data_IF_459631372596
#
_entry.id   IF_459631372596
#
_cell.length_a   1.000
_cell.length_b   1.000
_cell.length_c   1.000
_cell.angle_alpha   90.00
_cell.angle_beta   90.00
_cell.angle_gamma   90.00
#
_symmetry.space_group_name_H-M   'P 1'
#
loop_
_entity.id
_entity.type
_entity.pdbx_description
1 polymer ?
#
# COMPACT_ATOMS: atom_id res chain seq x y z
N UNK A 1 30.69 -3.47 21.36
CA UNK A 1 29.55 -4.08 20.32
C UNK A 1 29.04 -2.78 19.98
N UNK A 2 28.83 -2.84 18.84
CA UNK A 2 27.98 -1.88 18.30
C UNK A 2 26.21 -1.95 17.93
N UNK A 3 25.61 -0.97 18.51
CA UNK A 3 23.73 -1.73 18.37
C UNK A 3 23.79 -0.40 17.17
N UNK A 4 23.59 -0.70 15.75
CA UNK A 4 23.03 -0.72 14.63
C UNK A 4 22.46 -1.76 13.92
N UNK A 5 21.43 -2.57 13.90
CA UNK A 5 20.86 -3.16 12.71
C UNK A 5 19.12 -2.78 13.31
N UNK A 6 18.73 -2.06 12.88
CA UNK A 6 17.21 -1.57 13.05
C UNK A 6 17.10 -2.16 11.50
N UNK A 7 16.64 -3.89 11.35
CA UNK A 7 16.34 -4.27 10.01
C UNK A 7 15.03 -3.53 9.09
N UNK A 8 15.96 -3.66 8.11
CA UNK A 8 15.01 -3.02 6.63
C UNK A 8 13.90 -3.75 6.44
N UNK A 9 13.10 -3.11 7.88
CA UNK A 9 11.76 -3.41 7.61
C UNK A 9 10.26 -2.23 7.19
N UNK A 10 9.61 -2.66 6.41
CA UNK A 10 8.28 -1.53 5.84
C UNK A 10 8.25 -0.92 6.81
N UNK A 11 7.97 -1.32 8.39
CA UNK A 11 7.62 -0.46 9.40
C UNK A 11 9.05 0.26 10.10
N UNK A 12 9.98 -0.57 9.91
CA UNK A 12 11.27 0.64 10.27
C UNK A 12 11.43 1.91 9.19
N UNK A 13 10.92 2.27 7.91
CA UNK A 13 11.06 2.63 7.16
C UNK A 13 9.82 4.13 7.39
N UNK A 14 9.02 3.48 8.00
CA UNK A 14 7.33 4.63 8.28
C UNK A 14 7.80 4.79 9.74
N UNK A 15 9.01 4.15 10.59
CA UNK A 15 8.94 4.81 11.73
C UNK A 15 9.87 6.02 11.98
N UNK A 16 10.99 5.79 10.60
CA UNK A 16 11.92 6.95 10.81
C UNK A 16 11.08 8.33 10.36
N UNK A 17 9.48 8.22 9.89
CA UNK A 17 8.89 9.33 9.11
C UNK A 17 7.65 9.77 10.31
N UNK A 18 8.25 8.97 11.49
CA UNK A 18 7.10 9.61 12.56
C UNK A 18 6.87 10.93 12.88
N UNK A 19 8.00 11.48 13.04
CA UNK A 19 7.99 12.96 12.89
C UNK A 19 6.82 13.75 11.97
N UNK A 20 7.02 13.07 10.69
CA UNK A 20 5.83 13.95 9.22
C UNK A 20 4.72 13.11 10.19
N UNK A 21 4.66 12.20 10.53
CA UNK A 21 2.74 11.47 11.07
C UNK A 21 2.48 11.71 12.04
N UNK A 22 3.42 12.63 12.53
CA UNK A 22 2.90 13.56 13.95
C UNK A 22 2.09 15.04 13.10
N UNK A 23 3.18 15.17 12.64
CA UNK A 23 3.05 16.55 11.66
C UNK A 23 1.54 16.54 10.72
N UNK A 24 1.54 15.66 10.15
CA UNK A 24 0.01 15.10 9.43
C UNK A 24 -1.20 14.92 10.63
N UNK A 25 -0.87 14.22 11.27
CA UNK A 25 -2.12 14.33 13.06
C UNK A 25 -2.10 15.73 13.18
N UNK A 26 -1.51 16.30 13.78
CA UNK A 26 -1.67 17.55 13.97
C UNK A 26 -2.30 18.62 13.36
N UNK A 27 -1.59 18.98 11.56
CA UNK A 27 -2.23 19.18 11.03
C UNK A 27 -4.02 19.03 10.73
N UNK A 28 -4.46 17.85 10.40
CA UNK A 28 -5.66 16.93 10.62
C UNK A 28 -5.98 17.13 11.60
N UNK A 29 -5.57 17.63 13.13
CA UNK A 29 -6.08 18.03 14.15
C UNK A 29 -7.16 19.48 14.31
N UNK A 30 -5.57 20.62 13.46
CA UNK A 30 -5.93 21.88 13.44
C UNK A 30 -7.42 21.84 12.04
N UNK A 31 -7.62 20.98 11.43
CA UNK A 31 -8.37 21.28 10.06
C UNK A 31 -9.65 20.90 10.70
N UNK A 32 -9.96 19.60 11.67
CA UNK A 32 -10.97 19.39 12.38
C UNK A 32 -11.76 20.37 13.14
N UNK A 33 -10.70 21.03 13.42
CA UNK A 33 -11.00 22.29 14.45
C UNK A 33 -11.70 23.44 13.60
N UNK A 34 -11.00 23.89 12.43
CA UNK A 34 -11.57 25.01 11.46
C UNK A 34 -12.56 24.54 10.31
N UNK A 35 -12.97 22.67 10.68
CA UNK A 35 -14.35 22.63 9.89
C UNK A 35 -15.83 23.17 10.97
N UNK A 36 -15.41 23.02 12.05
CA UNK A 36 -16.22 24.02 12.66
C UNK A 36 -16.50 25.06 12.32
N UNK A 37 -15.89 25.84 11.99
CA UNK A 37 -16.22 27.24 11.01
C UNK A 37 -17.58 27.49 10.67
N UNK A 38 -17.78 26.66 9.80
CA UNK A 38 -18.97 26.53 9.17
C UNK A 38 -20.44 26.18 10.03
N UNK A 39 -20.81 25.29 10.62
CA UNK A 39 -21.51 25.30 11.59
C UNK A 39 -21.38 26.71 12.88
N UNK A 40 -20.53 27.27 13.43
CA UNK A 40 -20.52 27.90 14.24
C UNK A 40 -20.96 29.26 13.48
N UNK A 41 -20.19 29.71 12.18
CA UNK A 41 -20.93 30.78 11.33
C UNK A 41 -22.52 30.78 11.38
N UNK A 42 -23.28 29.67 10.50
CA UNK A 42 -24.59 29.55 10.49
C UNK A 42 -25.30 29.25 12.14
N UNK A 43 -24.87 29.09 13.01
CA UNK A 43 -25.15 29.28 14.40
C UNK A 43 -25.15 30.65 14.61
N UNK A 44 -24.32 31.75 14.50
CA UNK A 44 -23.93 32.98 14.80
C UNK A 44 -25.25 34.06 13.76
N UNK A 45 -25.26 33.67 12.38
CA UNK A 45 -25.80 34.20 11.34
C UNK A 45 -27.68 34.08 12.04
N UNK A 46 -28.14 32.97 12.47
CA UNK A 46 -29.40 32.66 12.38
C UNK A 46 -29.71 32.97 14.02
N UNK A 47 -29.19 32.64 14.60
CA UNK A 47 -29.26 33.28 16.23
C UNK A 47 -29.23 34.61 16.71
N UNK A 48 -28.00 35.16 15.87
CA UNK A 48 -27.32 36.48 16.27
C UNK A 48 -27.76 37.88 15.69
N UNK A 49 -27.81 37.31 13.78
CA UNK A 49 -27.67 38.62 13.05
C UNK A 49 -29.41 38.50 12.45
N UNK A 50 -29.72 37.75 12.06
CA UNK A 50 -30.88 37.45 11.53
C UNK A 50 -32.07 38.40 12.78
N UNK A 51 -32.12 37.72 13.78
CA UNK A 51 -32.97 38.87 15.10
C UNK A 51 -32.24 39.97 15.16
N UNK A 52 -31.15 40.72 15.43
CA UNK A 52 -30.68 41.50 15.41
C UNK A 52 -30.45 42.48 13.87
N UNK A 53 -30.60 42.09 13.28
CA UNK A 53 -31.02 42.75 11.68
C UNK A 53 -29.33 43.52 11.19
N UNK A 54 -28.52 42.95 11.87
CA UNK A 54 -27.00 43.98 11.92
C UNK A 54 -26.15 43.88 10.93
N UNK A 55 -26.00 44.29 9.88
CA UNK A 55 -25.52 44.28 8.71
C UNK A 55 -23.83 44.45 9.22
N UNK A 56 -23.70 45.31 9.93
CA UNK A 56 -22.26 45.42 10.62
C UNK A 56 -21.77 44.17 10.89
N UNK A 57 -22.27 43.47 11.87
CA UNK A 57 -22.31 41.76 12.68
C UNK A 57 -21.94 41.22 11.51
N UNK A 58 -22.70 41.04 10.47
CA UNK A 58 -23.02 39.88 9.37
C UNK A 58 -21.32 39.94 8.43
N UNK A 59 -21.09 40.97 8.37
CA UNK A 59 -19.75 41.82 7.74
C UNK A 59 -18.46 41.12 8.39
N UNK A 60 -18.78 41.29 9.64
CA UNK A 60 -17.64 41.26 10.20
C UNK A 60 -17.57 39.71 10.42
N UNK A 61 -18.40 38.80 11.15
CA UNK A 61 -18.58 37.30 10.97
C UNK A 61 -18.24 36.90 9.47
N UNK A 62 -18.63 37.14 8.71
CA UNK A 62 -17.97 36.69 7.09
C UNK A 62 -16.66 37.19 6.86
N UNK A 63 -16.44 38.28 7.46
CA UNK A 63 -14.74 38.31 7.04
C UNK A 63 -13.83 37.22 8.32
N UNK A 64 -14.21 37.11 9.05
CA UNK A 64 -13.66 36.10 9.66
C UNK A 64 -13.70 34.86 9.13
N UNK A 65 -14.78 34.48 8.83
CA UNK A 65 -15.32 32.92 8.24
C UNK A 65 -14.22 32.84 7.02
N UNK A 66 -14.15 34.14 6.24
CA UNK A 66 -13.37 33.90 4.76
C UNK A 66 -12.36 33.57 5.71
N UNK A 67 -11.41 34.45 6.51
CA UNK A 67 -10.02 34.10 6.89
C UNK A 67 -9.99 32.75 7.59
N UNK A 68 -11.18 32.27 8.21
CA UNK A 68 -10.45 30.98 8.51
C UNK A 68 -10.82 29.71 7.06
N UNK A 69 -11.69 30.24 6.62
CA UNK A 69 -11.74 28.97 5.54
C UNK A 69 -10.73 29.23 4.70
N UNK A 70 -9.90 30.36 4.25
CA UNK A 70 -8.05 30.37 4.01
C UNK A 70 -7.26 29.61 4.41
N UNK A 71 -7.31 29.77 5.79
CA UNK A 71 -6.51 29.07 6.69
C UNK A 71 -6.71 27.76 6.35
N UNK A 72 -7.81 27.10 6.24
CA UNK A 72 -7.96 25.77 6.19
C UNK A 72 -7.77 25.21 5.15
N UNK A 73 -7.64 26.10 4.12
CA UNK A 73 -7.54 25.80 2.73
C UNK A 73 -5.70 25.64 2.55
N UNK A 74 -4.99 26.36 2.97
CA UNK A 74 -3.97 26.07 3.35
C UNK A 74 -2.99 25.20 4.19
N UNK A 75 -3.91 25.26 5.21
CA UNK A 75 -3.80 23.63 6.40
C UNK A 75 -3.42 22.43 5.51
N UNK A 76 -5.10 22.42 4.62
CA UNK A 76 -5.19 21.43 3.57
C UNK A 76 -4.33 20.75 2.35
N UNK A 77 -4.19 22.07 1.99
CA UNK A 77 -2.92 21.82 1.27
C UNK A 77 -1.49 21.40 1.11
N UNK A 78 -1.18 21.91 2.54
CA UNK A 78 0.08 21.57 3.26
C UNK A 78 -0.28 19.78 3.50
N UNK A 79 -1.01 19.65 4.82
CA UNK A 79 -1.36 18.26 4.82
C UNK A 79 -1.38 17.40 3.60
N UNK A 80 -1.94 17.92 2.31
CA UNK A 80 -1.82 16.82 1.20
C UNK A 80 -0.10 17.05 0.72
N UNK A 81 0.87 17.76 0.70
CA UNK A 81 1.50 17.74 0.02
C UNK A 81 3.03 16.89 0.87
N UNK A 82 2.41 17.29 2.59
CA UNK A 82 3.41 15.88 3.15
C UNK A 82 2.58 14.96 2.98
N UNK A 83 1.76 14.32 2.93
CA UNK A 83 1.34 13.30 2.79
C UNK A 83 2.18 12.57 0.99
N UNK A 84 2.07 13.24 0.28
CA UNK A 84 3.51 13.26 -0.94
C UNK A 84 4.45 12.97 -0.59
N UNK A 85 5.38 13.90 0.28
CA UNK A 85 6.26 13.68 0.40
C UNK A 85 6.76 12.70 1.21
N UNK A 86 5.98 11.80 2.11
CA UNK A 86 5.95 10.62 2.75
C UNK A 86 5.91 9.54 2.00
N UNK A 87 5.00 9.92 1.11
CA UNK A 87 5.26 8.13 -0.04
C UNK A 87 6.24 8.39 -0.75
N UNK A 88 7.03 9.60 -1.05
CA UNK A 88 8.48 9.99 -1.89
C UNK A 88 9.58 9.38 -0.90
N UNK A 89 9.87 9.80 0.18
CA UNK A 89 10.74 9.43 1.19
C UNK A 89 10.86 8.06 1.58
N UNK A 90 9.56 7.08 1.78
CA UNK A 90 9.18 5.39 1.81
C UNK A 90 10.05 5.35 0.31
N UNK A 91 9.61 5.52 -0.90
CA UNK A 91 9.98 5.34 -2.14
C UNK A 91 11.72 5.29 -1.85
N UNK A 92 12.33 6.52 -1.37
CA UNK A 92 13.75 6.46 -1.58
C UNK A 92 14.37 5.85 -0.91
N UNK A 93 13.65 5.52 0.42
CA UNK A 93 14.54 4.49 1.16
C UNK A 93 14.35 3.25 0.33
N UNK A 94 13.68 2.52 0.29
CA UNK A 94 12.93 1.24 -0.49
C UNK A 94 13.15 0.88 -1.84
N UNK A 95 13.36 1.91 -2.41
CA UNK A 95 13.87 1.94 -4.06
C UNK A 95 15.06 0.94 -4.76
N UNK A 96 16.10 1.08 -3.19
CA UNK A 96 17.18 0.21 -3.65
C UNK A 96 17.33 -0.85 -3.44
N UNK A 97 16.48 -1.32 -2.04
CA UNK A 97 16.26 -2.61 -1.49
C UNK A 97 15.37 -3.27 -2.46
N UNK A 98 14.38 -2.91 -3.00
CA UNK A 98 13.12 -3.35 -3.82
C UNK A 98 13.94 -4.04 -4.93
N UNK A 99 14.87 -3.08 -5.90
CA UNK A 99 15.46 -3.30 -6.86
C UNK A 99 16.73 -4.21 -6.97
N UNK A 100 17.10 -4.07 -5.53
CA UNK A 100 18.08 -6.07 -5.20
C UNK A 100 17.38 -6.91 -5.13
N UNK A 101 16.44 -7.12 -4.56
CA UNK A 101 15.29 -8.03 -4.50
C UNK A 101 14.65 -8.13 -5.74
N UNK A 102 14.50 -7.64 -7.21
CA UNK A 102 14.28 -7.98 -7.92
C UNK A 102 15.09 -8.64 -9.19
N UNK A 103 16.11 -7.81 -8.50
CA UNK A 103 17.74 -8.45 -9.57
C UNK A 103 18.08 -10.07 -9.00
N UNK A 104 17.44 -10.33 -7.33
CA UNK A 104 18.38 -11.65 -7.10
C UNK A 104 17.12 -12.92 -6.74
N UNK A 105 15.77 -12.45 -6.86
CA UNK A 105 14.52 -13.04 -6.84
C UNK A 105 14.52 -14.37 -7.78
N UNK A 106 14.95 -14.09 -9.03
CA UNK A 106 14.75 -15.09 -10.00
C UNK A 106 16.55 -16.32 -9.74
N UNK A 107 16.88 -15.70 -8.70
CA UNK A 107 18.80 -16.62 -8.75
C UNK A 107 18.47 -17.47 -7.36
N UNK A 108 17.15 -17.11 -6.36
CA UNK A 108 16.18 -18.47 -5.23
C UNK A 108 15.06 -18.57 -5.59
N UNK A 109 14.09 -18.06 -5.86
CA UNK A 109 13.06 -18.53 -6.41
C UNK A 109 12.85 -18.90 -7.77
N UNK A 110 13.73 -19.13 -8.49
CA UNK A 110 13.92 -19.71 -10.16
C UNK A 110 13.04 -18.18 -11.43
N UNK A 111 13.36 -18.40 -12.09
CA UNK A 111 12.31 -17.44 -13.30
C UNK A 111 10.98 -17.27 -13.74
N UNK A 112 9.96 -18.48 -12.03
CA UNK A 112 8.78 -18.35 -12.30
C UNK A 112 8.03 -17.55 -11.60
N UNK A 113 7.61 -16.68 -12.20
CA UNK A 113 6.39 -15.68 -11.87
C UNK A 113 6.60 -14.20 -12.20
N UNK A 114 6.08 -13.19 -11.52
CA UNK A 114 6.32 -11.58 -12.59
C UNK A 114 7.16 -10.83 -11.81
N UNK A 115 8.44 -11.23 -12.11
CA UNK A 115 9.46 -10.10 -11.84
C UNK A 115 9.48 -9.46 -11.47
N UNK A 116 8.76 -8.40 -11.66
CA UNK A 116 8.12 -6.90 -11.48
C UNK A 116 7.19 -6.73 -10.41
N UNK A 117 6.88 -7.66 -9.96
CA UNK A 117 5.64 -7.37 -8.74
C UNK A 117 6.07 -6.68 -7.32
N UNK A 118 7.58 -7.14 -7.24
CA UNK A 118 7.63 -6.16 -5.63
C UNK A 118 7.48 -4.45 -5.72
N UNK A 119 8.26 -4.31 -7.40
CA UNK A 119 7.94 -3.15 -7.54
C UNK A 119 6.64 -2.38 -7.86
N UNK A 120 5.99 -2.69 -8.40
CA UNK A 120 3.96 -2.56 -8.53
C UNK A 120 3.54 -2.75 -7.17
N UNK A 121 3.85 -3.55 -6.12
CA UNK A 121 3.54 -3.36 -4.06
C UNK A 121 4.38 -2.11 -3.88
N UNK A 122 5.31 -2.17 -4.27
CA UNK A 122 5.85 -0.85 -3.11
C UNK A 122 5.22 0.66 -4.11
N UNK A 123 4.75 0.27 -5.50
CA UNK A 123 3.84 1.67 -6.07
C UNK A 123 2.89 2.09 -5.61
N UNK A 124 1.83 0.40 -5.24
CA UNK A 124 0.56 0.62 -4.58
C UNK A 124 0.77 1.34 -3.21
N UNK A 125 1.43 1.01 -2.41
CA UNK A 125 1.58 1.63 -1.12
C UNK A 125 1.84 2.89 -1.21
N UNK A 126 3.16 3.45 -2.25
CA UNK A 126 3.40 4.99 -2.54
C UNK A 126 1.90 5.83 -2.70
N UNK A 127 1.36 5.28 -3.73
CA UNK A 127 0.28 5.78 -4.34
C UNK A 127 -0.78 5.75 -3.28
N UNK A 128 -0.96 4.77 -2.62
CA UNK A 128 -2.01 5.05 -1.12
C UNK A 128 -1.97 6.26 -0.52
N UNK A 129 -0.14 6.01 0.04
CA UNK A 129 0.03 7.25 1.08
C UNK A 129 -0.06 8.37 0.14
N UNK A 130 -0.26 8.66 -0.82
CA UNK A 130 -0.18 10.01 -1.47
C UNK A 130 -1.88 10.06 -2.21
N UNK A 131 -2.55 9.59 -1.42
CA UNK A 131 -4.04 9.89 -1.89
C UNK A 131 -5.02 10.18 -0.58
N UNK A 132 -6.27 10.52 -0.97
CA UNK A 132 -7.01 10.62 -0.09
C UNK A 132 -7.76 10.01 1.25
N UNK A 133 -6.75 8.66 0.97
CA UNK A 133 -6.99 7.50 1.83
C UNK A 133 -6.37 7.71 3.28
N UNK A 134 -5.12 8.01 3.57
CA UNK A 134 -4.26 8.13 4.60
C UNK A 134 -5.49 9.76 5.68
N UNK A 135 -5.67 10.76 4.79
CA UNK A 135 -6.38 11.15 5.25
C UNK A 135 -7.98 10.81 5.93
N UNK A 136 -8.32 10.02 5.65
CA UNK A 136 -9.80 9.65 6.19
C UNK A 136 -9.48 8.67 7.47
N UNK A 137 -8.22 8.28 7.57
CA UNK A 137 -7.50 7.40 8.67
C UNK A 137 -7.42 8.30 9.94
N UNK A 138 -6.63 10.17 9.76
CA UNK A 138 -6.41 10.86 10.97
C UNK A 138 -7.65 11.68 10.87
N UNK A 139 -9.17 11.70 10.25
CA UNK A 139 -10.08 11.98 10.43
C UNK A 139 -10.84 11.53 11.20
N UNK A 140 -10.75 10.30 11.13
CA UNK A 140 -11.73 9.52 11.67
C UNK A 140 -11.83 9.15 13.70
N UNK A 141 -10.46 9.58 14.18
CA UNK A 141 -10.65 9.82 15.58
C UNK A 141 -11.67 11.26 15.96
N UNK A 142 -11.63 11.56 14.92
CA UNK A 142 -12.41 13.46 15.39
C UNK A 142 -13.85 13.16 15.26
N UNK A 143 -14.71 11.92 14.85
CA UNK A 143 -15.77 11.57 14.76
C UNK A 143 -16.41 11.47 16.00
N UNK A 144 -16.23 11.28 17.34
CA UNK A 144 -16.63 11.52 18.69
C UNK A 144 -16.71 12.82 19.17
N UNK A 145 -15.82 13.82 18.93
CA UNK A 145 -15.65 15.22 18.86
C UNK A 145 -16.53 15.97 18.38
N UNK A 146 -17.28 15.91 16.90
CA UNK A 146 -18.25 16.04 16.50
C UNK A 146 -19.73 15.91 16.85
N UNK A 147 -19.70 14.23 17.70
CA UNK A 147 -20.82 13.50 18.30
C UNK A 147 -20.81 14.61 19.33
N UNK A 148 -19.65 14.63 20.12
CA UNK A 148 -19.84 15.16 21.39
C UNK A 148 -20.58 16.72 21.47
N UNK A 149 -20.20 17.64 20.60
CA UNK A 149 -21.07 18.51 20.13
C UNK A 149 -22.25 18.37 19.99
N UNK A 150 -22.47 17.69 18.89
CA UNK A 150 -23.97 17.73 18.36
C UNK A 150 -24.95 17.30 19.69
N UNK A 151 -24.50 15.90 21.08
CA UNK A 151 -24.29 15.96 22.28
C UNK A 151 -25.15 17.39 22.64
N UNK A 152 -24.02 18.31 22.76
CA UNK A 152 -24.08 19.23 23.44
C UNK A 152 -25.17 20.48 23.11
N UNK A 153 -25.33 20.77 21.60
CA UNK A 153 -26.57 20.76 21.45
C UNK A 153 -27.94 20.81 21.83
N UNK A 154 -28.27 19.62 21.31
CA UNK A 154 -29.27 18.61 22.18
C UNK A 154 -29.33 17.29 21.91
N UNK A 155 -29.95 16.67 22.90
CA UNK A 155 -29.67 14.99 23.33
C UNK A 155 -30.41 13.82 22.15
N UNK A 156 -31.56 14.97 21.55
CA UNK A 156 -31.80 14.06 20.07
C UNK A 156 -31.08 14.05 18.74
N UNK A 157 -30.34 15.66 18.92
CA UNK A 157 -29.79 15.51 17.62
C UNK A 157 -28.45 14.28 17.60
N UNK A 158 -27.79 14.91 19.02
CA UNK A 158 -26.46 13.79 19.33
C UNK A 158 -27.16 12.04 19.08
N UNK A 159 -28.37 11.62 19.74
CA UNK A 159 -29.09 9.99 19.28
C UNK A 159 -29.10 9.82 17.80
N UNK A 160 -29.41 11.20 16.86
CA UNK A 160 -29.34 10.71 15.60
C UNK A 160 -28.50 10.49 14.99
N UNK A 161 -27.49 11.35 15.13
CA UNK A 161 -26.10 11.90 14.24
C UNK A 161 -25.49 9.99 14.86
N UNK A 162 -25.90 9.84 16.17
CA UNK A 162 -24.88 8.36 16.66
C UNK A 162 -25.67 7.03 16.19
N UNK A 163 -27.16 7.06 15.81
CA UNK A 163 -27.36 6.36 14.89
C UNK A 163 -27.17 6.24 13.65
N UNK A 164 -26.86 7.43 13.09
CA UNK A 164 -26.47 7.42 11.58
C UNK A 164 -24.74 7.01 11.56
N UNK A 165 -24.19 7.45 12.45
CA UNK A 165 -22.50 6.77 12.70
C UNK A 165 -22.54 5.49 12.78
N UNK A 166 -23.27 4.89 13.80
CA UNK A 166 -23.43 3.28 13.98
C UNK A 166 -23.70 2.59 12.28
N UNK A 167 -24.85 3.00 12.12
CA UNK A 167 -25.34 2.94 10.31
C UNK A 167 -24.07 2.38 9.70
N UNK A 168 -23.25 3.75 9.48
CA UNK A 168 -22.38 3.95 8.12
C UNK A 168 -21.13 3.37 8.73
N UNK A 169 -21.09 2.95 9.86
CA UNK A 169 -19.84 2.46 10.56
C UNK A 169 -20.00 0.74 10.09
N UNK A 170 -21.53 0.35 10.69
CA UNK A 170 -22.02 -0.88 9.91
C UNK A 170 -21.53 -1.43 8.97
N UNK A 171 -22.32 -0.49 7.74
CA UNK A 171 -21.88 -0.43 6.22
C UNK A 171 -20.47 -0.39 5.42
N UNK A 172 -19.91 0.43 6.38
CA UNK A 172 -18.08 0.18 6.26
C UNK A 172 -17.69 -1.22 6.40
N UNK A 173 -17.77 -2.07 7.78
CA UNK A 173 -17.59 -2.84 8.45
C UNK A 173 -18.33 -3.97 7.30
N UNK A 174 -19.24 -4.24 6.31
CA UNK A 174 -19.44 -4.35 5.78
C UNK A 174 -19.63 -4.91 4.45
N UNK A 175 -18.63 -3.65 4.37
CA UNK A 175 -18.15 -3.13 2.86
C UNK A 175 -16.63 -4.22 2.93
N UNK A 176 -15.73 -3.54 4.14
CA UNK A 176 -14.97 -4.51 4.14
C UNK A 176 -14.87 -6.19 3.90
N UNK A 177 -15.89 -7.01 4.88
CA UNK A 177 -16.46 -8.19 4.81
C UNK A 177 -16.60 -8.68 3.40
N UNK A 178 -17.55 -8.31 2.75
CA UNK A 178 -18.09 -8.50 1.53
C UNK A 178 -17.01 -8.07 0.32
N UNK A 179 -15.95 -7.03 0.41
CA UNK A 179 -15.17 -6.88 -0.78
C UNK A 179 -13.71 -7.41 -0.26
N UNK A 180 -13.38 -7.63 0.50
CA UNK A 180 -12.36 -8.87 0.64
C UNK A 180 -11.61 -9.83 -0.29
N UNK A 181 -12.83 -10.62 -0.29
CA UNK A 181 -12.52 -12.11 -1.30
C UNK A 181 -12.44 -11.47 -2.88
N UNK A 182 -13.60 -10.73 -3.13
CA UNK A 182 -13.45 -10.85 -4.28
C UNK A 182 -11.93 -9.69 -4.88
N UNK A 183 -12.00 -8.94 -3.85
CA UNK A 183 -10.37 -7.83 -4.26
C UNK A 183 -9.85 -8.81 -4.33
N UNK A 184 -9.38 -9.51 -3.12
CA UNK A 184 -7.77 -10.65 -3.82
C UNK A 184 -7.81 -11.94 -4.41
N UNK A 185 -9.32 -11.98 -4.74
CA UNK A 185 -9.11 -12.87 -6.21
C UNK A 185 -8.94 -12.07 -7.51
N UNK A 186 -9.57 -11.02 -7.36
CA UNK A 186 -9.21 -9.90 -8.49
C UNK A 186 -7.55 -9.92 -9.06
N UNK A 187 -7.08 -9.50 -7.90
CA UNK A 187 -5.55 -9.28 -7.70
C UNK A 187 -4.74 -10.33 -8.08
N UNK A 188 -5.10 -11.89 -7.35
CA UNK A 188 -4.86 -12.83 -8.04
C UNK A 188 -5.16 -12.95 -9.18
N UNK A 189 -6.32 -13.06 -10.41
CA UNK A 189 -6.61 -13.23 -11.58
C UNK A 189 -5.59 -12.09 -12.12
N UNK A 190 -5.44 -10.91 -11.58
CA UNK A 190 -4.71 -10.45 -12.79
C UNK A 190 -2.99 -10.44 -12.67
N UNK A 191 -2.60 -10.88 -11.48
CA UNK A 191 -1.30 -11.33 -11.75
C UNK A 191 -0.83 -12.68 -13.06
N UNK A 192 -1.72 -13.41 -12.74
CA UNK A 192 -1.64 -14.62 -13.59
C UNK A 192 -1.82 -13.92 -15.14
N UNK A 193 -3.12 -13.05 -15.23
CA UNK A 193 -3.07 -12.43 -16.43
C UNK A 193 -1.13 -11.61 -16.96
N UNK A 194 -1.38 -10.79 -15.77
CA UNK A 194 0.01 -10.14 -16.50
C UNK A 194 0.96 -11.15 -16.71
N UNK A 195 1.51 -12.67 -16.09
CA UNK A 195 2.03 -13.03 -16.00
C UNK A 195 1.71 -14.05 -17.16
N UNK A 196 0.83 -14.17 -18.33
CA UNK A 196 1.07 -15.28 -19.45
C UNK A 196 0.87 -14.29 -20.18
N UNK A 197 0.56 -12.54 -20.49
CA UNK A 197 1.04 -11.77 -21.53
C UNK A 197 1.98 -11.82 -21.32
N UNK A 198 2.95 -11.24 -20.55
CA UNK A 198 4.70 -11.40 -20.08
C UNK A 198 5.37 -12.75 -21.21
N UNK A 199 4.69 -13.76 -20.62
CA UNK A 199 5.35 -15.57 -20.96
C UNK A 199 5.24 -15.05 -22.18
N UNK A 200 3.94 -14.89 -23.04
CA UNK A 200 3.74 -14.69 -24.35
C UNK A 200 5.00 -13.57 -25.31
N UNK A 201 4.94 -12.46 -24.53
CA UNK A 201 5.72 -12.04 -25.28
C UNK A 201 7.13 -11.97 -25.23
N UNK A 202 7.39 -12.54 -23.84
CA UNK A 202 9.26 -13.25 -23.93
C UNK A 202 9.46 -14.29 -24.90
N UNK A 203 8.33 -15.29 -25.76
CA UNK A 203 8.34 -16.00 -26.64
C UNK A 203 7.76 -15.86 -27.77
N UNK A 204 7.71 -14.54 -28.21
CA UNK A 204 6.97 -14.17 -29.27
C UNK A 204 7.35 -14.77 -30.34
N UNK A 205 8.98 -15.07 -30.70
CA UNK A 205 9.08 -15.92 -31.82
C UNK A 205 8.21 -17.63 -31.86
N UNK A 206 8.70 -18.21 -30.94
CA UNK A 206 8.32 -19.20 -31.11
C UNK A 206 6.87 -19.28 -30.91
N UNK A 207 5.89 -18.54 -30.27
CA UNK A 207 4.53 -18.37 -30.95
C UNK A 207 4.50 -18.31 -32.12
N UNK A 208 4.24 -17.62 -33.09
CA UNK A 208 4.36 -17.45 -33.87
C UNK A 208 5.08 -18.08 -35.14
N UNK A 209 5.96 -18.54 -35.37
CA UNK A 209 6.57 -19.65 -36.00
C UNK A 209 5.82 -20.99 -35.70
N UNK A 210 5.40 -21.02 -34.62
CA UNK A 210 4.33 -22.09 -34.27
C UNK A 210 3.24 -22.24 -34.86
N UNK A 211 2.95 -21.17 -35.10
CA UNK A 211 1.58 -20.50 -35.27
C UNK A 211 0.25 -20.70 -34.16
N UNK A 212 1.24 -20.55 -32.92
CA UNK A 212 0.06 -21.04 -31.54
C UNK A 212 -0.34 -19.46 -30.85
N UNK A 213 -0.44 -18.48 -32.10
CA UNK A 213 -1.09 -17.39 -31.87
C UNK A 213 -2.77 -17.39 -30.82
N UNK A 214 -3.58 -17.91 -31.93
CA UNK A 214 -4.90 -18.40 -31.73
C UNK A 214 -5.34 -19.09 -30.64
N UNK A 215 -4.40 -19.86 -30.02
CA UNK A 215 -4.48 -21.10 -28.76
C UNK A 215 -4.34 -20.14 -27.39
N UNK A 216 -2.79 -19.35 -27.72
CA UNK A 216 -2.18 -19.04 -26.83
C UNK A 216 -3.61 -17.26 -26.77
N UNK A 217 -4.32 -17.19 -27.71
CA UNK A 217 -5.13 -15.83 -27.83
C UNK A 217 -6.64 -16.26 -26.95
N UNK A 218 -6.73 -17.60 -27.36
CA UNK A 218 -7.95 -18.27 -26.61
C UNK A 218 -7.68 -17.98 -24.98
N UNK A 219 -6.35 -18.72 -24.52
CA UNK A 219 -6.49 -18.97 -23.45
C UNK A 219 -6.10 -17.62 -22.48
N UNK A 220 -5.55 -16.56 -23.41
CA UNK A 220 -6.04 -14.85 -23.00
C UNK A 220 -6.99 -14.53 -22.49
N UNK A 221 -7.66 -14.89 -23.56
CA UNK A 221 -9.02 -14.35 -22.82
C UNK A 221 -9.74 -14.73 -21.98
N UNK A 222 -9.75 -16.11 -22.27
CA UNK A 222 -10.63 -16.61 -21.06
C UNK A 222 -9.91 -16.48 -19.41
N UNK A 223 -8.84 -16.29 -19.39
CA UNK A 223 -7.87 -15.80 -18.27
C UNK A 223 -8.00 -14.23 -17.85
N UNK A 224 -8.40 -13.45 -18.94
CA UNK A 224 -9.04 -11.76 -19.34
C UNK A 224 -10.05 -11.96 -18.60
N UNK A 225 -11.02 -12.75 -19.04
CA UNK A 225 -12.48 -12.74 -19.02
C UNK A 225 -13.08 -13.10 -17.41
N UNK A 226 -12.23 -13.98 -16.64
CA UNK A 226 -12.03 -14.27 -15.12
C UNK A 226 -11.56 -13.31 -14.67
N UNK A 227 -10.80 -12.90 -14.80
CA UNK A 227 -9.72 -11.41 -14.29
C UNK A 227 -11.19 -10.00 -14.24
N UNK A 228 -11.61 -9.98 -15.58
CA UNK A 228 -12.22 -8.88 -16.02
C UNK A 228 -13.86 -9.04 -14.79
N UNK A 229 -14.76 -10.18 -14.75
CA UNK A 229 -15.84 -10.98 -13.95
C UNK A 229 -15.52 -10.43 -12.44
N UNK A 230 -14.33 -11.20 -12.13
CA UNK A 230 -13.98 -10.76 -10.70
C UNK A 230 -13.61 -9.13 -10.16
N UNK A 231 -12.92 -8.47 -11.15
CA UNK A 231 -13.20 -7.03 -10.97
C UNK A 231 -13.62 -6.23 -11.03
N UNK A 232 -15.48 -7.08 -11.82
CA UNK A 232 -16.50 -6.21 -12.11
C UNK A 232 -17.48 -6.49 -10.97
N UNK A 233 -17.56 -8.01 -10.33
CA UNK A 233 -18.11 -8.30 -8.75
C UNK A 233 -17.38 -7.34 -8.03
N UNK A 234 -16.08 -7.00 -7.76
CA UNK A 234 -15.32 -6.35 -6.58
C UNK A 234 -15.51 -4.72 -6.75
N UNK A 235 -16.14 -4.11 -8.15
CA UNK A 235 -16.49 -2.85 -8.75
C UNK A 235 -18.14 -2.65 -7.87
N UNK A 236 -19.01 -3.22 -8.30
CA UNK A 236 -19.82 -3.62 -8.63
C UNK A 236 -20.33 -3.63 -6.62
N UNK A 237 -19.87 -4.39 -6.34
CA UNK A 237 -19.93 -4.01 -4.82
C UNK A 237 -19.73 -3.26 -4.04
N UNK A 238 -18.42 -2.57 -4.12
CA UNK A 238 -17.76 -1.46 -3.53
C UNK A 238 -18.64 -0.01 -3.98
N UNK A 239 -18.48 0.06 -5.12
CA UNK A 239 -19.67 0.85 -5.99
C UNK A 239 -21.02 1.07 -5.54
N UNK A 240 -21.79 -0.51 -5.47
CA UNK A 240 -23.66 -0.34 -4.83
C UNK A 240 -23.13 0.32 -3.49
N UNK A 241 -22.31 -0.67 -2.31
CA UNK A 241 -22.47 0.04 -1.19
C UNK A 241 -21.64 1.47 -1.11
N UNK A 242 -21.20 1.67 -1.55
CA UNK A 242 -20.41 3.05 -1.79
C UNK A 242 -21.94 4.17 -2.12
N UNK A 243 -22.81 3.71 -2.77
CA UNK A 243 -23.91 4.61 -3.52
C UNK A 243 -24.48 4.80 -2.30
N UNK A 244 -25.06 3.55 -1.55
CA UNK A 244 -26.32 3.24 -0.55
C UNK A 244 -25.47 4.05 1.13
N UNK A 245 -24.44 4.19 1.32
CA UNK A 245 -23.71 5.06 1.94
C UNK A 245 -23.57 6.12 1.95
N UNK A 246 -23.60 6.74 0.88
CA UNK A 246 -23.96 8.60 0.10
C UNK A 246 -25.54 8.74 0.19
N UNK A 247 -26.13 7.78 0.01
CA UNK A 247 -27.86 7.96 -0.06
C UNK A 247 -28.01 7.87 1.63
N UNK A 248 -27.82 7.08 2.33
CA UNK A 248 -28.09 7.13 3.65
C UNK A 248 -27.29 8.34 4.60
N UNK A 249 -26.11 8.59 4.45
CA UNK A 249 -25.81 10.37 5.10
C UNK A 249 -26.24 11.52 4.56
N UNK A 250 -27.00 11.56 3.30
CA UNK A 250 -28.20 12.39 2.96
C UNK A 250 -29.34 12.53 3.46
N UNK A 251 -30.05 10.97 3.53
CA UNK A 251 -31.16 10.89 4.46
C UNK A 251 -31.05 11.09 6.05
N UNK A 252 -30.03 10.81 6.06
CA UNK A 252 -29.79 11.45 7.86
C UNK A 252 -29.30 12.61 8.19
N UNK A 253 -28.68 13.13 7.23
CA UNK A 253 -28.67 15.11 7.02
C UNK A 253 -29.81 15.53 7.13
N UNK A 254 -30.90 15.18 6.21
CA UNK A 254 -32.63 15.33 6.46
C UNK A 254 -33.02 15.04 7.74
N UNK A 255 -32.80 14.17 8.69
CA UNK A 255 -33.55 13.34 9.47
C UNK A 255 -33.03 14.44 10.70
N UNK A 256 -31.82 14.38 10.71
CA UNK A 256 -31.36 15.40 11.49
C UNK A 256 -31.93 16.77 11.53
N UNK A 257 -32.32 17.32 10.47
CA UNK A 257 -32.98 18.54 9.67
C UNK A 257 -34.16 18.76 10.23
N UNK A 258 -35.01 17.08 10.47
CA UNK A 258 -36.59 17.05 10.71
C UNK A 258 -36.43 16.97 11.98
N UNK A 259 -35.73 16.54 12.87
CA UNK A 259 -35.70 16.37 14.00
C UNK A 259 -35.13 17.38 14.67
N UNK A 260 -34.18 18.13 14.63
CA UNK A 260 -33.89 19.90 14.87
C UNK A 260 -35.56 20.60 14.38
N UNK A 261 -36.40 20.44 13.52
CA UNK A 261 -37.26 21.36 12.98
C UNK A 261 -38.21 21.17 14.39
N UNK A 262 -38.63 19.55 14.84
CA UNK A 262 -39.66 19.07 15.84
C UNK A 262 -39.03 20.05 17.20
N UNK A 263 -37.83 20.04 16.99
CA UNK A 263 -37.43 20.65 18.89
C UNK A 263 -37.62 21.67 18.59
N UNK A 264 -37.25 23.02 17.62
CA UNK A 264 -37.33 24.23 17.47
C UNK A 264 -39.16 24.71 17.95
N UNK A 265 -40.15 23.70 16.92
CA UNK A 265 -41.77 23.38 17.01
C UNK A 265 -41.98 23.74 19.20
N UNK A 266 -40.95 22.86 19.55
CA UNK A 266 -41.49 22.26 21.08
C UNK A 266 -40.47 23.72 21.66
N UNK A 267 -39.68 24.46 21.05
CA UNK A 267 -39.31 25.78 21.94
C UNK A 267 -38.14 25.07 22.27
N UNK A 268 -37.53 24.14 22.39
CA UNK A 268 -36.11 22.97 22.72
C UNK A 268 -35.08 23.64 22.50
N UNK A 269 -34.68 24.31 21.09
CA UNK A 269 -33.73 24.59 20.44
C UNK A 269 -34.28 25.84 19.66
N UNK A 270 -32.95 26.57 19.22
CA UNK A 270 -33.07 27.76 17.85
C UNK A 270 -32.67 27.14 16.82
N UNK A 271 -33.13 27.89 15.79
CA UNK A 271 -33.25 28.04 14.53
C UNK A 271 -31.70 27.51 14.01
N UNK A 272 -30.70 28.74 14.43
CA UNK A 272 -29.00 28.18 14.45
C UNK A 272 -28.41 26.31 14.79
N UNK A 273 -29.11 26.11 15.84
CA UNK A 273 -28.84 24.82 16.21
C UNK A 273 -29.21 23.87 15.16
N UNK A 274 -30.47 23.95 14.91
CA UNK A 274 -31.07 22.95 13.99
C UNK A 274 -29.80 23.27 12.81
N UNK A 275 -29.45 23.94 12.11
CA UNK A 275 -28.45 24.09 10.83
C UNK A 275 -27.08 23.30 10.99
N UNK A 276 -26.78 24.19 12.35
CA UNK A 276 -25.65 23.82 12.96
C UNK A 276 -25.22 22.24 12.99
N UNK A 277 -26.30 21.86 13.89
CA UNK A 277 -26.51 20.29 14.08
C UNK A 277 -26.50 19.39 13.17
N UNK A 278 -26.92 19.81 12.07
CA UNK A 278 -27.00 19.35 10.59
C UNK A 278 -26.06 19.50 9.28
N UNK A 279 -25.20 20.20 9.76
CA UNK A 279 -23.76 20.67 9.11
C UNK A 279 -22.89 19.68 10.02
N UNK A 280 -22.65 19.39 11.51
CA UNK A 280 -21.41 18.97 12.15
C UNK A 280 -21.72 17.46 11.97
N UNK A 281 -23.36 16.90 12.34
CA UNK A 281 -23.64 15.24 11.32
C UNK A 281 -23.31 15.16 10.58
N UNK A 282 -23.22 16.08 9.28
CA UNK A 282 -22.97 15.69 7.86
C UNK A 282 -21.43 15.65 7.73
N UNK A 283 -20.24 16.69 8.32
CA UNK A 283 -18.87 16.22 8.50
C UNK A 283 -18.61 15.40 9.62
N UNK A 284 -19.24 14.66 10.70
CA UNK A 284 -18.87 13.49 11.30
C UNK A 284 -18.86 12.53 10.26
N UNK A 285 -19.62 12.11 9.42
CA UNK A 285 -19.79 10.98 8.46
C UNK A 285 -18.88 11.04 7.19
N UNK A 286 -18.35 12.30 6.94
CA UNK A 286 -17.74 12.53 5.88
C UNK A 286 -16.53 11.60 5.99
N UNK A 287 -15.25 11.54 6.59
CA UNK A 287 -14.24 10.10 6.93
C UNK A 287 -14.89 9.26 6.29
N UNK A 288 -15.76 8.57 6.66
CA UNK A 288 -16.68 7.39 6.75
C UNK A 288 -16.54 7.08 5.16
N UNK A 289 -17.73 8.42 4.54
CA UNK A 289 -17.09 8.37 2.89
C UNK A 289 -16.43 8.29 1.90
N UNK A 290 -15.18 9.10 2.81
CA UNK A 290 -14.09 9.30 1.91
C UNK A 290 -12.95 7.45 1.98
N UNK A 291 -13.60 7.00 3.35
CA UNK A 291 -12.69 5.70 3.39
C UNK A 291 -13.91 4.66 2.38
N UNK A 292 -14.79 4.74 2.44
CA UNK A 292 -15.34 3.59 1.29
C UNK A 292 -15.22 4.38 -0.38
N UNK A 293 -15.03 5.85 -0.83
CA UNK A 293 -14.65 5.88 -1.95
C UNK A 293 -12.90 5.79 -2.17
N UNK A 294 -12.29 5.61 -1.26
CA UNK A 294 -11.01 4.47 -1.79
C UNK A 294 -10.90 2.99 -0.97
N UNK A 295 -11.74 2.58 -1.14
CA UNK A 295 -11.35 1.22 -0.89
C UNK A 295 -10.41 0.39 -1.04
N UNK A 296 -10.36 0.39 -2.60
CA UNK A 296 -9.79 -0.26 -3.05
C UNK A 296 -8.47 -0.15 -3.23
N UNK A 297 -7.71 1.36 -2.64
CA UNK A 297 -6.76 1.70 -2.53
C UNK A 297 -6.15 1.45 -1.00
N UNK A 298 -6.50 1.48 -0.47
CA UNK A 298 -6.86 1.02 0.87
C UNK A 298 -5.99 -0.93 1.12
N UNK A 299 -7.36 -1.97 0.36
CA UNK A 299 -7.08 -3.37 0.19
C UNK A 299 -5.69 -3.04 -0.65
N UNK A 300 -5.21 -2.80 -1.55
CA UNK A 300 -4.17 -2.84 -2.55
C UNK A 300 -3.22 -2.56 -1.79
N UNK A 301 -2.79 -1.33 -1.00
CA UNK A 301 -1.70 -0.92 0.03
C UNK A 301 -1.41 -1.89 1.42
N UNK A 302 -2.76 -2.54 1.72
CA UNK A 302 -2.08 -3.66 2.65
C UNK A 302 -1.76 -4.59 1.74
N UNK A 303 -2.13 -5.05 0.42
CA UNK A 303 -2.29 -6.89 0.44
C UNK A 303 -0.45 -6.15 -0.20
N UNK A 304 -0.16 -5.49 -0.66
CA UNK A 304 0.92 -4.95 -1.14
C UNK A 304 2.09 -4.99 -0.36
N UNK A 305 1.76 -4.33 1.02
CA UNK A 305 2.49 -4.27 2.29
C UNK A 305 2.54 -5.54 2.69
N UNK A 306 1.97 -6.23 3.04
CA UNK A 306 1.69 -7.67 3.71
C UNK A 306 2.91 -8.69 2.22
N UNK A 307 2.50 -8.29 1.19
CA UNK A 307 3.43 -9.48 0.05
C UNK A 307 5.24 -8.83 -0.07
N UNK A 308 5.33 -7.60 0.05
CA UNK A 308 6.22 -7.12 0.29
C UNK A 308 7.12 -7.38 1.18
N UNK A 309 6.17 -7.09 2.56
CA UNK A 309 6.94 -7.60 3.98
C UNK A 309 7.58 -9.23 4.03
N UNK A 310 6.50 -9.98 3.18
CA UNK A 310 7.16 -11.41 3.06
C UNK A 310 8.31 -11.38 2.69
N UNK A 311 8.34 -11.21 1.50
CA UNK A 311 9.67 -11.38 0.58
C UNK A 311 10.67 -10.40 1.08
N UNK A 312 10.98 -9.37 2.07
CA UNK A 312 12.04 -8.30 2.55
C UNK A 312 12.40 -9.82 3.79
N UNK A 313 11.83 -9.83 4.24
CA UNK A 313 12.05 -11.17 5.46
C UNK A 313 12.31 -11.85 4.64
N UNK A 314 12.03 -12.76 3.45
CA UNK A 314 12.67 -13.82 2.86
C UNK A 314 13.93 -13.94 2.49
N UNK A 315 14.72 -12.61 1.93
CA UNK A 315 15.58 -12.14 1.63
C UNK A 315 16.14 -10.93 2.15
N UNK A 316 16.53 -11.40 3.24
CA UNK A 316 17.51 -10.14 4.75
C UNK A 316 18.11 -9.68 3.26
N UNK A 317 18.75 -8.28 4.25
CA UNK A 317 19.86 -7.92 3.70
C UNK A 317 21.02 -8.22 3.59
N UNK A 318 22.38 -8.74 2.89
CA UNK A 318 23.52 -9.25 3.20
C UNK A 318 24.08 -8.63 3.74
N UNK A 319 24.85 -8.94 4.97
CA UNK A 319 25.94 -7.94 6.13
C UNK A 319 27.19 -7.97 4.62
N UNK A 320 27.60 -6.88 4.33
CA UNK A 320 28.79 -6.79 3.32
C UNK A 320 29.92 -7.37 4.07
N UNK A 321 30.21 -8.95 3.23
CA UNK A 321 31.55 -9.42 3.69
C UNK A 321 32.65 -8.56 4.02
N UNK A 322 33.19 -9.04 4.70
CA UNK A 322 34.91 -8.85 5.40
C UNK A 322 35.29 -8.71 3.85
N UNK A 323 36.56 -7.28 3.66
CA UNK A 323 37.26 -7.58 2.26
C UNK A 323 38.05 -8.25 2.46
N UNK A 324 38.21 -9.61 1.94
CA UNK A 324 39.14 -10.46 1.18
C UNK A 324 40.12 -9.89 0.22
N UNK A 325 41.48 -10.25 0.15
CA UNK A 325 42.58 -9.86 -0.94
C UNK A 325 41.67 -10.85 -2.41
N UNK A 326 42.83 -10.21 -3.25
CA UNK A 326 42.12 -11.03 -4.59
C UNK A 326 42.61 -12.45 -4.56
N UNK A 327 41.42 -13.09 -5.11
CA UNK A 327 42.56 -14.42 -5.18
C UNK A 327 43.81 -14.69 -6.37
N UNK A 328 44.11 -15.26 -6.02
CA UNK A 328 45.88 -15.97 -6.54
C UNK A 328 46.29 -17.01 -6.67
N UNK A 329 45.80 -18.21 -5.67
CA UNK A 329 46.55 -18.96 -5.99
C UNK A 329 45.35 -20.54 -6.51
N UNK A 330 44.13 -20.88 -5.63
CA UNK A 330 43.44 -21.76 -5.80
C UNK A 330 41.89 -21.86 -6.30
N UNK A 331 41.39 -22.26 -7.03
CA UNK A 331 39.43 -22.67 -7.09
C UNK A 331 40.06 -24.08 -6.15
N UNK A 332 39.41 -24.42 -5.06
CA UNK A 332 38.53 -25.44 -4.56
C UNK A 332 37.25 -25.75 -4.57
N UNK A 333 36.93 -27.29 -5.16
CA UNK A 333 35.26 -27.85 -4.60
C UNK A 333 35.25 -28.49 -4.11
N UNK A 334 34.68 -28.34 -2.90
CA UNK A 334 34.45 -29.82 -1.51
C UNK A 334 33.36 -30.66 -1.61
N UNK A 335 33.40 -31.74 -2.34
CA UNK A 335 32.03 -32.16 -2.41
C UNK A 335 30.55 -31.51 -2.56
N UNK A 336 30.28 -30.42 -3.05
CA UNK A 336 29.94 -29.50 -3.86
C UNK A 336 28.62 -29.97 -4.70
N UNK A 337 27.48 -29.84 -4.13
CA UNK A 337 25.95 -30.37 -4.74
C UNK A 337 25.62 -29.39 -4.99
N UNK A 338 24.49 -29.10 -6.33
CA UNK A 338 23.53 -28.04 -6.77
C UNK A 338 22.46 -28.20 -7.30
N UNK A 339 21.26 -27.77 -6.95
CA UNK A 339 20.09 -27.34 -7.76
C UNK A 339 19.59 -26.46 -8.47
N UNK A 340 18.95 -26.90 -9.59
CA UNK A 340 18.17 -25.41 -9.71
C UNK A 340 17.71 -24.52 -9.25
N UNK A 341 17.61 -23.19 -8.94
CA UNK A 341 16.59 -22.50 -8.11
C UNK A 341 15.20 -23.10 -8.47
N UNK A 342 14.42 -22.99 -7.31
CA UNK A 342 13.14 -23.29 -7.69
C UNK A 342 12.69 -24.88 -7.49
N UNK A 343 13.58 -25.54 -7.54
CA UNK A 343 13.56 -27.01 -7.57
C UNK A 343 14.98 -27.81 -6.60
N UNK A 344 14.19 -28.73 -5.74
CA UNK A 344 14.45 -29.80 -5.37
C UNK A 344 15.78 -30.97 -5.69
N UNK A 345 15.64 -31.13 -6.96
CA UNK A 345 16.70 -32.38 -7.75
C UNK A 345 18.15 -31.43 -8.04
N UNK A 346 18.97 -32.75 -7.62
CA UNK A 346 20.36 -32.36 -7.57
C UNK A 346 20.35 -32.50 -9.27
N UNK A 347 21.54 -31.58 -9.80
CA UNK A 347 21.62 -31.74 -10.96
C UNK A 347 23.25 -31.81 -11.27
N UNK A 348 24.15 -31.42 -10.37
CA UNK A 348 25.74 -32.17 -9.92
C UNK A 348 25.64 -32.48 -8.31
N UNK A 349 26.11 -33.57 -7.80
CA UNK A 349 26.07 -34.13 -6.72
C UNK A 349 27.77 -34.37 -6.42
N UNK A 350 28.16 -34.25 -5.37
CA UNK A 350 29.39 -34.33 -4.44
C UNK A 350 31.02 -34.09 -5.26
N UNK A 351 30.48 -32.97 -6.19
CA UNK A 351 31.36 -32.62 -7.09
C UNK A 351 32.39 -32.09 -6.09
N UNK A 352 34.00 -32.74 -6.45
CA UNK A 352 35.07 -32.30 -6.04
C UNK A 352 36.34 -32.29 -6.70
N UNK A 353 36.94 -31.22 -6.99
CA UNK A 353 38.62 -30.96 -7.55
C UNK A 353 39.09 -29.55 -6.68
N UNK A 354 40.63 -29.87 -7.33
CA UNK A 354 40.78 -28.36 -7.01
C UNK A 354 41.55 -27.95 -8.36
N UNK A 355 41.75 -26.33 -8.76
CA UNK A 355 42.24 -25.79 -9.99
C UNK A 355 43.08 -25.10 -9.61
N UNK A 356 44.66 -25.02 -9.86
CA UNK A 356 45.93 -24.05 -9.50
C UNK A 356 45.62 -23.09 -10.47
N UNK A 357 46.06 -21.81 -10.23
CA UNK A 357 46.31 -20.91 -11.05
C UNK A 357 46.83 -21.41 -12.20
N UNK A 358 46.37 -20.61 -13.67
CA UNK A 358 46.99 -20.48 -14.73
C UNK A 358 46.56 -22.44 -15.44
N UNK A 359 45.86 -22.80 -14.54
CA UNK A 359 45.39 -24.46 -15.20
C UNK A 359 44.02 -24.05 -15.90
N UNK A 360 43.90 -24.93 -16.77
CA UNK A 360 42.32 -24.65 -17.30
C UNK A 360 41.85 -26.54 -16.95
N UNK A 361 39.92 -26.42 -16.90
CA UNK A 361 39.56 -27.35 -16.69
C UNK A 361 38.51 -27.48 -17.83
N UNK A 362 38.68 -28.60 -18.27
CA UNK A 362 37.75 -28.90 -19.56
C UNK A 362 36.33 -29.79 -18.98
N UNK A 363 35.19 -29.04 -18.60
CA UNK A 363 34.06 -30.34 -18.53
C UNK A 363 33.02 -30.29 -19.94
N UNK A 364 33.30 -31.81 -20.36
CA UNK A 364 32.94 -32.59 -20.82
C UNK A 364 31.55 -33.62 -20.74
N UNK A 365 30.60 -33.62 -21.66
CA UNK A 365 29.63 -34.47 -20.95
C UNK A 365 28.50 -34.39 -22.05
N UNK A 366 27.18 -35.31 -21.77
CA UNK A 366 25.96 -34.84 -22.61
C UNK A 366 24.97 -33.88 -22.48
N UNK A 367 24.30 -33.45 -23.14
CA UNK A 367 23.47 -31.97 -23.48
C UNK A 367 22.24 -32.74 -21.59
N UNK A 368 22.00 -31.73 -21.13
CA UNK A 368 21.74 -32.19 -19.68
C UNK A 368 22.69 -32.69 -18.40
N UNK A 369 23.75 -32.85 -18.73
CA UNK A 369 24.30 -33.38 -17.88
C UNK A 369 25.29 -32.45 -16.56
N UNK A 370 24.33 -31.77 -16.93
CA UNK A 370 24.63 -30.17 -15.12
C UNK A 370 25.64 -29.48 -15.41
N UNK A 371 26.17 -29.42 -16.49
CA UNK A 371 27.70 -28.49 -17.04
C UNK A 371 27.29 -27.18 -16.53
N UNK A 372 26.30 -26.29 -17.30
CA UNK A 372 25.72 -25.32 -16.95
C UNK A 372 25.60 -25.02 -15.92
N UNK A 373 24.74 -25.84 -14.69
CA UNK A 373 24.01 -25.90 -13.31
C UNK A 373 25.81 -26.13 -12.95
N UNK A 374 26.62 -26.33 -12.79
CA UNK A 374 28.04 -26.54 -11.98
C UNK A 374 28.71 -25.26 -12.78
N UNK A 375 29.01 -25.11 -13.84
CA UNK A 375 29.50 -23.41 -14.13
C UNK A 375 28.82 -22.08 -13.36
N UNK A 376 27.31 -22.12 -13.40
CA UNK A 376 26.41 -21.07 -12.52
C UNK A 376 26.57 -21.66 -10.97
N UNK A 377 27.19 -22.57 -10.67
CA UNK A 377 27.35 -22.68 -8.87
C UNK A 377 29.07 -22.32 -8.75
N UNK A 378 30.13 -22.70 -9.48
CA UNK A 378 31.40 -21.98 -9.34
C UNK A 378 31.46 -20.61 -9.51
N UNK A 379 30.34 -19.76 -10.01
CA UNK A 379 30.84 -18.30 -10.08
C UNK A 379 29.85 -17.91 -8.89
N UNK A 380 28.97 -18.45 -8.02
CA UNK A 380 28.62 -17.96 -6.97
C UNK A 380 26.86 -17.71 -7.43
N UNK A 381 26.55 -18.16 -8.48
CA UNK A 381 24.62 -17.66 -9.03
C UNK A 381 24.23 -18.53 -8.52
N UNK A 382 24.42 -19.57 -8.08
CA UNK A 382 23.41 -20.77 -7.47
C UNK A 382 24.26 -21.19 -6.17
N UNK A 383 23.81 -21.14 -5.07
CA UNK A 383 24.47 -21.73 -3.99
C UNK A 383 24.50 -22.98 -3.67
N UNK A 384 25.44 -23.51 -3.48
CA UNK A 384 26.08 -25.13 -2.99
C UNK A 384 24.48 -25.54 -1.91
N UNK A 385 23.74 -26.15 -2.46
CA UNK A 385 22.73 -26.89 -1.18
C UNK A 385 24.11 -28.17 -0.10
N UNK A 386 24.69 -28.47 -0.45
CA UNK A 386 25.85 -29.57 0.23
C UNK A 386 27.68 -29.26 -0.31
N UNK A 387 27.81 -29.34 0.29
CA UNK A 387 29.86 -28.77 0.22
C UNK A 387 29.91 -27.27 0.20
N UNK A 388 30.90 -27.09 -0.40
CA UNK A 388 31.43 -25.69 -0.88
C UNK A 388 32.57 -25.17 -1.71
N UNK A 389 32.39 -24.26 -2.51
CA UNK A 389 33.43 -23.77 -3.03
C UNK A 389 34.22 -22.30 -2.61
N UNK A 390 35.54 -22.76 -3.00
CA UNK A 390 36.38 -21.54 -2.39
C UNK A 390 37.57 -21.03 -3.36
N UNK A 391 37.62 -19.99 -2.76
CA UNK A 391 38.63 -19.14 -4.14
C UNK A 391 39.45 -19.08 -2.45
N UNK A 392 40.97 -19.20 -3.07
CA UNK A 392 42.02 -19.07 -2.21
C UNK A 392 41.78 -19.32 -0.23
N UNK A 393 40.85 -20.53 -0.57
CA UNK A 393 40.66 -21.33 1.08
C UNK A 393 39.52 -20.15 1.64
N UNK A 394 38.79 -19.10 0.90
CA UNK A 394 37.09 -18.39 1.22
C UNK A 394 36.45 -18.98 0.69
N UNK A 395 35.61 -19.56 1.57
CA UNK A 395 34.06 -20.16 0.93
C UNK A 395 33.33 -19.06 -0.32
N UNK A 396 33.14 -18.64 -1.33
CA UNK A 396 32.49 -18.04 -2.01
C UNK A 396 31.01 -16.87 -1.33
N UNK A 397 30.84 -17.07 -0.86
CA UNK A 397 29.59 -17.14 0.36
C UNK A 397 30.04 -15.60 0.99
N UNK A 398 31.56 -15.70 1.59
CA UNK A 398 32.32 -15.02 1.94
C UNK A 398 32.67 -13.64 1.02
N UNK A 399 32.30 -14.05 0.11
CA UNK A 399 32.91 -13.06 -0.92
C UNK A 399 31.57 -12.03 -1.57
N UNK A 400 31.80 -10.65 -1.06
CA UNK A 400 31.34 -9.77 -2.01
C UNK A 400 30.66 -9.62 -3.55
N UNK A 401 29.23 -9.76 -4.07
CA UNK A 401 28.91 -10.07 -5.18
C UNK A 401 30.26 -9.26 -5.97
N UNK A 402 29.97 -8.11 -5.96
CA UNK A 402 30.74 -7.28 -6.49
C UNK A 402 32.19 -7.27 -6.94
N UNK A 403 32.66 -7.96 -5.53
CA UNK A 403 34.36 -7.72 -5.51
C UNK A 403 34.86 -9.75 -6.43
N UNK A 404 33.57 -10.46 -6.26
CA UNK A 404 33.57 -11.52 -7.31
C UNK A 404 33.64 -11.14 -8.60
N UNK A 405 32.66 -10.28 -9.14
CA UNK A 405 32.47 -9.63 -10.93
C UNK A 405 33.68 -8.85 -11.12
N UNK A 406 34.72 -8.88 -10.61
CA UNK A 406 35.86 -7.98 -10.83
C UNK A 406 37.23 -9.16 -10.89
#
# INVERSE_FOLDING_TARGET
>A
MPTSTTRASLGAALASCRGAFVGVALFSGLINILMLTGSFFMLQVYDRVIPSRSVPTLLALAAIAALLFAFQAILETVRARMLVRVGGALDERMSRRVHDIVVRLPLKAGPRGDGLHPLRDLDSIRGFLSSQGPSALFDLPWIPLYLGICFAFHVWLGVTALVGAILLVSLTLLTEIVTRRPTEAATRLGSTRNSLAEASRRNAEAVVAMGMTERLGARWSDTNARYLAGQQTASDITGGLGTVSRTLRMMLQSAVLAVGAWLVIQQEATAGIIIAGSILSARALAPVDLAIGNWRGFVAARQGWARLGRLLAAMPEQAEPMALPRPTARLTVEAASVAPPGTQRLVAQDVAFTMSRGSALAVIGPSGSGKSSLARMLVGLWPAVRGRVCLDGAALEQWSTERLGR
#
